data_IF_256486704487
#
_entry.id   IF_256486704487
#
_cell.length_a   1.000
_cell.length_b   1.000
_cell.length_c   1.000
_cell.angle_alpha   90.00
_cell.angle_beta   90.00
_cell.angle_gamma   90.00
#
_symmetry.space_group_name_H-M   'P 1'
#
loop_
_entity.id
_entity.type
_entity.pdbx_description
1 polymer ?
#
# COMPACT_ATOMS: atom_id res chain seq x y z
N UNK A 1 -27.39 47.64 -19.30
CA UNK A 1 -27.72 46.15 -19.21
C UNK A 1 -26.24 45.64 -18.33
N UNK A 2 -25.36 46.13 -18.45
CA UNK A 2 -23.84 45.55 -17.83
C UNK A 2 -24.58 45.22 -16.52
N UNK A 3 -25.22 45.82 -15.41
CA UNK A 3 -25.19 45.60 -14.00
C UNK A 3 -25.54 44.11 -13.46
N UNK A 4 -26.90 43.39 -14.56
CA UNK A 4 -27.19 42.19 -14.57
C UNK A 4 -26.21 41.23 -14.81
N UNK A 5 -25.42 41.55 -15.96
CA UNK A 5 -24.07 40.27 -16.16
C UNK A 5 -23.53 40.63 -15.54
N UNK A 6 -22.63 41.61 -14.42
CA UNK A 6 -21.90 41.39 -13.52
C UNK A 6 -22.26 40.96 -12.33
N UNK A 7 -23.66 40.70 -11.97
CA UNK A 7 -24.25 40.33 -11.03
C UNK A 7 -24.16 38.67 -10.89
N UNK A 8 -24.62 38.76 -12.27
CA UNK A 8 -24.85 37.10 -12.85
C UNK A 8 -23.55 35.95 -12.20
N UNK A 9 -22.32 37.05 -13.45
CA UNK A 9 -21.29 36.39 -12.89
C UNK A 9 -20.73 36.01 -11.55
N UNK A 10 -20.54 37.07 -10.27
CA UNK A 10 -20.43 37.00 -9.39
C UNK A 10 -21.30 36.21 -8.56
N UNK A 11 -22.67 35.42 -8.64
CA UNK A 11 -23.44 34.59 -8.40
C UNK A 11 -22.94 33.05 -8.59
N UNK A 12 -22.81 33.15 -10.15
CA UNK A 12 -21.60 32.23 -10.41
C UNK A 12 -20.30 31.57 -9.91
N UNK A 13 -19.72 32.34 -9.77
CA UNK A 13 -18.46 32.58 -9.34
C UNK A 13 -18.61 31.74 -7.70
N UNK A 14 -19.45 32.48 -7.18
CA UNK A 14 -19.69 32.27 -5.48
C UNK A 14 -20.41 30.89 -5.61
N UNK A 15 -21.34 30.36 -6.11
CA UNK A 15 -21.71 29.09 -6.36
C UNK A 15 -20.55 27.89 -6.82
N UNK A 16 -19.98 28.16 -7.98
CA UNK A 16 -18.56 27.40 -8.38
C UNK A 16 -17.84 27.13 -6.81
N UNK A 17 -17.45 28.44 -6.26
CA UNK A 17 -16.57 28.53 -5.50
C UNK A 17 -17.12 27.31 -3.81
N UNK A 18 -18.25 27.35 -3.68
CA UNK A 18 -19.10 26.76 -2.79
C UNK A 18 -19.25 24.99 -3.20
N UNK A 19 -19.19 25.25 -4.40
CA UNK A 19 -19.25 23.26 -5.04
C UNK A 19 -17.71 22.96 -4.95
N UNK A 20 -16.69 23.79 -5.06
CA UNK A 20 -15.48 23.07 -5.25
C UNK A 20 -15.16 22.62 -3.37
N UNK A 21 -15.94 22.85 -1.99
CA UNK A 21 -15.54 22.85 -1.13
C UNK A 21 -16.33 21.19 -0.75
N UNK A 22 -16.94 20.69 -1.36
CA UNK A 22 -17.55 19.02 -0.94
C UNK A 22 -16.95 17.97 -1.78
N UNK A 23 -15.69 18.18 -2.58
CA UNK A 23 -15.31 17.38 -3.40
C UNK A 23 -13.93 16.84 -1.82
N UNK A 24 -13.95 15.61 -1.70
CA UNK A 24 -13.26 14.44 -0.92
C UNK A 24 -12.94 14.62 0.70
N UNK A 25 -13.99 14.52 1.25
CA UNK A 25 -13.46 13.87 2.35
C UNK A 25 -13.32 12.35 2.74
N UNK A 26 -11.96 11.99 2.37
CA UNK A 26 -10.95 10.12 2.43
C UNK A 26 -10.39 10.73 4.17
N UNK A 27 -11.47 10.56 4.92
CA UNK A 27 -11.04 9.87 6.58
C UNK A 27 -9.92 8.86 6.07
N UNK A 28 -8.85 8.78 6.64
CA UNK A 28 -7.93 8.05 6.68
C UNK A 28 -8.35 6.53 7.46
N UNK A 29 -8.64 5.75 7.10
CA UNK A 29 -9.06 4.11 7.46
C UNK A 29 -8.01 3.99 8.86
N UNK A 30 -8.58 4.12 10.03
CA UNK A 30 -7.90 4.62 11.04
C UNK A 30 -7.50 2.72 11.47
N UNK A 31 -6.35 2.72 11.60
CA UNK A 31 -5.03 1.59 10.97
C UNK A 31 -5.53 0.51 12.15
N UNK A 32 -5.87 0.70 13.35
CA UNK A 32 -6.15 0.31 15.07
C UNK A 32 -7.31 -0.23 14.84
N UNK A 33 -8.56 0.04 14.57
CA UNK A 33 -9.98 -0.40 14.55
C UNK A 33 -10.42 -1.02 13.13
N UNK A 34 -10.39 -0.39 11.81
CA UNK A 34 -10.85 -1.58 10.85
C UNK A 34 -10.30 -2.52 10.49
N UNK A 35 -9.46 -3.83 11.38
CA UNK A 35 -9.25 -4.87 11.35
C UNK A 35 -9.45 -5.51 12.43
N UNK A 36 -10.42 -6.11 12.64
CA UNK A 36 -10.81 -7.01 13.59
C UNK A 36 -10.03 -8.59 13.14
N UNK A 37 -9.41 -9.34 13.98
CA UNK A 37 -8.34 -9.84 13.44
C UNK A 37 -9.05 -11.54 14.40
N UNK A 38 -9.36 -12.91 13.73
CA UNK A 38 -9.53 -13.40 14.05
C UNK A 38 -8.10 -14.20 15.07
N UNK A 39 -8.15 -14.36 16.23
CA UNK A 39 -7.22 -14.94 17.30
C UNK A 39 -6.99 -16.39 16.99
N UNK A 40 -6.21 -16.66 16.85
CA UNK A 40 -5.81 -18.07 17.28
C UNK A 40 -5.18 -18.73 15.89
N UNK A 41 -4.21 -18.17 15.88
CA UNK A 41 -3.45 -19.85 14.94
C UNK A 41 -1.93 -19.23 14.93
N UNK A 42 -1.35 -20.27 15.61
CA UNK A 42 0.57 -19.26 15.51
C UNK A 42 1.25 -19.34 14.15
N UNK A 43 0.92 -18.13 13.75
CA UNK A 43 1.29 -17.34 11.99
C UNK A 43 2.26 -16.37 12.54
N UNK A 44 3.31 -15.89 11.57
CA UNK A 44 3.65 -14.70 11.31
C UNK A 44 2.98 -13.75 11.06
N UNK A 45 2.87 -12.45 11.25
CA UNK A 45 1.88 -11.06 11.04
C UNK A 45 2.82 -10.27 10.82
N UNK A 46 2.87 -9.73 9.44
CA UNK A 46 3.18 -8.87 8.59
C UNK A 46 2.40 -7.81 7.66
N UNK A 47 2.81 -6.51 7.73
CA UNK A 47 1.93 -5.46 6.98
C UNK A 47 2.54 -5.01 5.95
N UNK A 48 1.98 -5.15 4.30
CA UNK A 48 2.41 -5.12 3.62
C UNK A 48 2.33 -3.57 2.83
N UNK A 49 3.00 -2.67 2.34
CA UNK A 49 2.60 -1.16 1.69
C UNK A 49 3.57 -1.11 0.27
N UNK A 50 2.24 -1.59 -0.74
CA UNK A 50 3.21 -1.12 -1.68
C UNK A 50 2.94 -0.09 -2.15
N UNK A 51 4.12 1.14 -2.31
CA UNK A 51 4.98 2.52 -2.46
C UNK A 51 4.73 2.54 -4.10
N UNK A 52 3.14 2.82 -4.52
CA UNK A 52 3.10 3.46 -5.85
C UNK A 52 3.88 4.82 -6.53
N UNK A 53 4.58 4.88 -6.59
CA UNK A 53 4.78 6.28 -7.41
C UNK A 53 3.69 6.61 -8.01
N UNK A 54 3.31 8.20 -7.78
CA UNK A 54 2.21 9.00 -8.80
C UNK A 54 2.64 9.31 -9.99
N UNK A 55 2.17 8.90 -10.96
CA UNK A 55 2.39 8.81 -12.65
C UNK A 55 1.75 10.38 -12.74
N UNK A 56 2.78 10.95 -13.51
CA UNK A 56 2.71 12.26 -14.03
C UNK A 56 1.17 12.09 -14.79
N UNK A 57 0.43 13.53 -15.18
CA UNK A 57 -1.06 13.38 -16.25
C UNK A 57 -0.88 13.09 -17.15
N UNK A 58 -1.71 11.54 -17.04
CA UNK A 58 -2.22 10.41 -18.25
C UNK A 58 -3.16 11.49 -18.93
N UNK A 59 -3.28 11.42 -20.05
CA UNK A 59 -4.36 11.79 -21.45
C UNK A 59 -5.51 10.96 -21.15
N UNK A 60 -6.69 11.72 -20.91
CA UNK A 60 -7.58 10.87 -21.30
C UNK A 60 -8.10 10.33 -22.55
N UNK A 61 -7.49 9.14 -22.11
CA UNK A 61 -8.20 7.57 -22.99
C UNK A 61 -9.25 6.96 -22.40
N UNK A 62 -10.71 7.15 -23.31
CA UNK A 62 -11.82 6.74 -22.58
C UNK A 62 -12.17 5.19 -22.43
N UNK A 63 -12.03 4.80 -21.24
CA UNK A 63 -13.12 3.73 -21.14
C UNK A 63 -12.83 3.61 -19.33
N UNK A 64 -13.60 3.88 -18.37
CA UNK A 64 -13.86 4.91 -17.07
C UNK A 64 -12.90 3.41 -16.20
N UNK A 65 -11.89 3.44 -15.83
CA UNK A 65 -11.78 2.67 -13.94
C UNK A 65 -10.72 3.28 -13.41
N UNK A 66 -11.47 4.21 -12.36
CA UNK A 66 -10.73 5.35 -11.99
C UNK A 66 -10.78 4.46 -10.68
N UNK A 67 -9.31 3.43 -10.70
CA UNK A 67 -8.68 3.04 -9.57
C UNK A 67 -7.71 4.53 -8.56
N UNK A 68 -8.58 4.64 -7.48
CA UNK A 68 -7.89 5.29 -6.98
C UNK A 68 -6.35 5.51 -6.92
N UNK A 69 -5.09 6.55 -6.78
CA UNK A 69 -4.32 6.47 -7.50
C UNK A 69 -3.58 6.70 -5.74
N UNK A 70 -3.87 5.69 -4.77
CA UNK A 70 -2.99 6.12 -3.24
C UNK A 70 -3.36 4.50 -2.31
N UNK A 71 -1.59 3.85 -2.62
CA UNK A 71 -1.36 3.05 -1.57
C UNK A 71 -2.31 1.92 -1.55
N UNK A 72 -1.90 0.43 -2.45
CA UNK A 72 -1.91 -0.44 -1.66
C UNK A 72 -1.45 -1.51 -0.61
N UNK A 73 -2.27 -1.33 0.63
CA UNK A 73 -2.56 -2.06 2.28
C UNK A 73 -2.48 -3.23 1.97
N UNK A 74 -1.82 -4.43 2.03
CA UNK A 74 -2.47 -6.04 2.34
C UNK A 74 -1.54 -6.22 3.88
N UNK A 75 -2.12 -7.14 4.53
CA UNK A 75 -1.60 -7.90 5.83
C UNK A 75 -1.65 -8.97 5.46
N UNK A 76 -0.52 -9.58 5.56
CA UNK A 76 0.19 -10.91 5.32
C UNK A 76 0.46 -12.05 6.94
N UNK A 77 -0.78 -13.19 6.97
CA UNK A 77 -0.36 -13.71 7.60
C UNK A 77 -0.28 -15.67 6.94
N UNK A 78 1.56 -15.47 7.80
CA UNK A 78 2.34 -16.26 6.80
C UNK A 78 2.47 -17.52 7.99
N UNK A 79 2.02 -19.23 7.58
CA UNK A 79 1.88 -19.99 8.98
C UNK A 79 2.98 -20.15 8.97
N UNK A 80 3.46 -21.31 10.02
CA UNK A 80 4.78 -21.96 10.28
C UNK A 80 5.60 -22.61 8.61
N UNK A 81 6.65 -22.58 8.88
CA UNK A 81 6.84 -23.29 7.51
C UNK A 81 6.47 -22.86 6.22
N UNK A 82 6.72 -21.57 5.99
CA UNK A 82 5.67 -21.11 4.68
C UNK A 82 6.72 -20.40 4.20
N UNK A 83 6.38 -20.14 2.81
CA UNK A 83 7.31 -19.34 1.97
C UNK A 83 6.20 -18.39 0.96
N UNK A 84 6.34 -16.98 0.99
CA UNK A 84 5.73 -16.36 0.34
C UNK A 84 6.46 -16.28 -0.87
N UNK A 85 6.15 -16.73 -2.12
CA UNK A 85 6.73 -16.89 -3.56
C UNK A 85 7.53 -15.61 -4.18
N UNK A 86 8.71 -16.93 -4.45
CA UNK A 86 9.83 -15.46 -4.78
C UNK A 86 9.14 -14.91 -6.25
N UNK A 87 9.10 -13.00 -5.88
CA UNK A 87 8.26 -12.18 -6.59
C UNK A 87 8.75 -10.94 -6.84
N UNK A 88 8.04 -10.16 -7.90
CA UNK A 88 8.19 -8.91 -8.11
C UNK A 88 6.92 -7.52 -8.72
N UNK A 89 7.46 -6.62 -8.08
CA UNK A 89 6.65 -5.79 -8.23
C UNK A 89 6.98 -4.55 -9.24
N UNK A 90 6.66 -4.58 -10.57
CA UNK A 90 6.63 -4.32 -11.97
C UNK A 90 6.90 -2.75 -11.83
N UNK A 91 5.93 -1.98 -11.07
CA UNK A 91 5.45 -0.93 -10.77
C UNK A 91 5.70 0.07 -9.39
N UNK A 92 5.94 -0.87 -7.88
CA UNK A 92 6.14 -0.02 -7.29
C UNK A 92 7.15 -0.97 -6.14
N UNK A 93 7.69 -0.27 -5.14
CA UNK A 93 8.51 -0.79 -3.74
C UNK A 93 7.76 -1.28 -3.03
N UNK A 94 7.89 -2.09 -2.32
CA UNK A 94 7.12 -2.73 -0.92
C UNK A 94 7.49 -2.29 0.30
N UNK A 95 6.97 -1.95 1.41
CA UNK A 95 8.02 -1.63 2.57
C UNK A 95 7.27 -2.84 3.48
N UNK A 96 7.55 -3.51 4.47
CA UNK A 96 7.26 -4.40 5.24
C UNK A 96 7.37 -4.10 6.85
N UNK A 97 6.50 -3.75 7.32
CA UNK A 97 6.29 -4.14 8.75
C UNK A 97 6.64 -5.34 9.57
N UNK A 98 7.05 -6.27 10.06
CA UNK A 98 6.55 -7.81 11.03
C UNK A 98 6.33 -6.82 12.52
N UNK A 99 4.79 -7.57 12.66
CA UNK A 99 3.87 -7.44 14.07
C UNK A 99 3.89 -8.31 14.65
N UNK A 100 4.29 -9.45 14.28
CA UNK A 100 4.80 -10.56 15.46
C UNK A 100 5.50 -11.53 14.44
N UNK A 101 6.60 -12.65 15.43
CA UNK A 101 7.21 -13.18 15.12
C UNK A 101 8.75 -12.94 14.56
N UNK A 102 8.80 -14.22 13.07
CA UNK A 102 9.89 -13.98 13.30
C UNK A 102 9.93 -14.60 11.78
N UNK A 103 10.14 -13.42 10.71
CA UNK A 103 10.57 -13.71 9.54
C UNK A 103 11.69 -13.35 8.32
N UNK A 104 12.36 -14.40 7.94
CA UNK A 104 13.27 -14.43 6.60
C UNK A 104 12.76 -13.49 5.69
N UNK A 105 13.45 -12.61 5.40
CA UNK A 105 13.21 -11.63 4.04
C UNK A 105 14.47 -11.73 3.38
N UNK A 106 14.34 -11.48 1.95
CA UNK A 106 15.48 -11.07 1.08
C UNK A 106 15.24 -10.66 -0.13
N UNK A 107 16.08 -10.22 -0.76
CA UNK A 107 15.95 -9.73 -2.39
C UNK A 107 17.39 -9.68 -3.19
N UNK A 108 16.84 -10.08 -4.65
CA UNK A 108 18.51 -9.70 -5.62
C UNK A 108 18.64 -8.33 -5.89
N UNK A 109 19.40 -7.99 -6.08
CA UNK A 109 20.00 -6.89 -6.93
C UNK A 109 20.18 -6.99 -8.31
N UNK A 110 20.12 -6.07 -9.21
CA UNK A 110 20.36 -6.11 -10.60
C UNK A 110 21.97 -6.61 -11.11
N UNK A 111 22.98 -6.75 -9.94
CA UNK A 111 24.38 -7.04 -10.12
C UNK A 111 24.04 -8.96 -9.69
N UNK A 112 23.10 -9.19 -9.65
CA UNK A 112 22.87 -11.03 -8.79
C UNK A 112 23.47 -10.87 -7.20
N UNK A 113 23.47 -9.53 -6.28
CA UNK A 113 24.06 -9.83 -4.87
C UNK A 113 22.51 -9.96 -4.29
N UNK A 114 22.78 -10.75 -3.49
CA UNK A 114 21.54 -11.56 -2.79
C UNK A 114 21.68 -10.47 -1.11
N UNK A 115 20.74 -10.09 -0.91
CA UNK A 115 20.47 -9.45 0.78
C UNK A 115 19.44 -10.04 1.27
N UNK A 116 19.80 -10.49 2.51
CA UNK A 116 18.66 -10.91 3.44
C UNK A 116 19.15 -10.77 5.05
N UNK A 117 17.72 -10.62 5.24
CA UNK A 117 17.74 -10.33 6.81
C UNK A 117 16.29 -11.07 7.55
N UNK A 118 16.84 -11.47 8.86
CA UNK A 118 15.82 -11.92 9.57
C UNK A 118 15.44 -10.73 10.69
N UNK A 119 14.06 -10.43 10.46
CA UNK A 119 13.32 -9.49 11.16
C UNK A 119 12.72 -10.03 12.49
N UNK A 120 12.47 -9.56 13.24
CA UNK A 120 12.38 -9.44 14.68
C UNK A 120 10.89 -8.73 14.72
N UNK A 121 9.93 -9.41 15.77
CA UNK A 121 8.54 -8.04 16.01
C UNK A 121 9.41 -6.70 15.92
N UNK A 122 8.02 -6.03 15.35
CA UNK A 122 8.26 -4.36 15.07
C UNK A 122 10.08 -4.00 13.99
N UNK A 123 10.03 -4.59 13.76
CA UNK A 123 11.68 -4.83 12.45
C UNK A 123 10.93 -4.11 11.41
N UNK A 124 11.12 -3.20 9.94
CA UNK A 124 10.51 -2.33 8.97
C UNK A 124 11.64 -3.40 8.13
N UNK A 125 11.52 -3.66 6.64
CA UNK A 125 11.96 -3.72 5.84
C UNK A 125 11.81 -3.45 4.26
N UNK A 126 12.39 -2.91 3.53
CA UNK A 126 12.14 -1.83 2.13
C UNK A 126 12.30 -3.02 1.23
N UNK A 127 11.52 -3.61 0.43
CA UNK A 127 11.82 -4.10 -0.78
C UNK A 127 12.33 -3.21 -2.15
N UNK A 128 12.70 -3.39 -2.69
CA UNK A 128 13.10 -1.69 -3.96
C UNK A 128 12.31 -2.29 -5.52
N UNK A 129 12.34 -1.16 -6.01
CA UNK A 129 10.84 -1.68 -6.84
C UNK A 129 11.79 -2.42 -8.12
N UNK A 130 10.73 -3.35 -8.51
CA UNK A 130 11.37 -4.15 -9.60
C UNK A 130 12.31 -5.43 -9.65
N UNK A 131 12.68 -5.43 -7.97
CA UNK A 131 13.70 -6.59 -7.68
C UNK A 131 13.19 -8.00 -7.40
N UNK A 132 13.47 -9.08 -7.26
CA UNK A 132 13.26 -10.16 -7.02
C UNK A 132 12.78 -10.22 -5.66
N UNK A 133 12.20 -10.82 -4.86
CA UNK A 133 12.44 -10.69 -3.32
C UNK A 133 11.10 -11.75 -2.77
N UNK A 134 11.68 -12.22 -1.64
CA UNK A 134 10.66 -13.64 -0.84
C UNK A 134 10.62 -12.92 0.38
N UNK A 135 9.79 -14.12 1.10
CA UNK A 135 9.48 -13.69 2.62
C UNK A 135 9.61 -15.59 2.67
N UNK A 136 10.27 -15.44 4.03
CA UNK A 136 10.02 -17.09 4.54
C UNK A 136 9.64 -17.19 5.51
N UNK A 137 8.75 -17.87 6.17
CA UNK A 137 8.63 -18.16 8.34
C UNK A 137 9.38 -19.04 8.51
N UNK A 138 10.28 -19.79 8.70
CA UNK A 138 11.00 -20.49 9.19
C UNK A 138 10.78 -20.95 10.73
N UNK A 139 9.89 -20.79 11.27
CA UNK A 139 9.66 -21.22 12.47
C UNK A 139 9.23 -23.03 12.80
N UNK A 140 10.07 -23.75 12.28
CA UNK A 140 10.01 -25.05 12.78
C UNK A 140 9.42 -25.69 14.09
N UNK A 141 8.69 -24.98 15.20
CA UNK A 141 8.33 -25.18 16.20
C UNK A 141 6.88 -25.27 16.27
N UNK A 142 6.38 -24.61 15.08
CA UNK A 142 5.11 -24.76 14.70
C UNK A 142 4.68 -25.49 13.25
N UNK A 143 5.55 -25.72 12.79
CA UNK A 143 5.32 -26.58 11.38
C UNK A 143 4.30 -27.60 12.20
N UNK A 144 2.97 -27.95 11.67
CA UNK A 144 1.81 -29.05 11.54
C UNK A 144 0.94 -28.65 10.55
#
# INVERSE_FOLDING_TARGET
MESKISSCIVLLALAISLGIFQMASAGDPDILTDFVMPLEVPSVECFLLHLLRPEGPRDKGKHGRVSSPERTKRFLRDPACSVNPVHTHPRASELLFLVSGMLEVGFIDSTNKMFNQMLQTGDVFVFPKRLVHYQYNGDATNCA
#
